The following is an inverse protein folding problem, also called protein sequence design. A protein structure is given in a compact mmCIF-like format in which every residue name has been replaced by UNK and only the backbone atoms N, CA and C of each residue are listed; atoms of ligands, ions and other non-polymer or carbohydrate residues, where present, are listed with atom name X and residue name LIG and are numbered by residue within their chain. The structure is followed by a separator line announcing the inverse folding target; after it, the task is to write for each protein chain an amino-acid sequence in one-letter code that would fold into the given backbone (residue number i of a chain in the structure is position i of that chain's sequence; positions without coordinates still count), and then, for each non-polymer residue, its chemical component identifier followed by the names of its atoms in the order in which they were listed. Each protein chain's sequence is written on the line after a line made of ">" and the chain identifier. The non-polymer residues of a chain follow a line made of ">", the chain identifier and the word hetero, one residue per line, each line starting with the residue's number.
data_IF_227951984085
#
_entry.id   IF_227951984085
#
_cell.length_a   1.000
_cell.length_b   1.000
_cell.length_c   1.000
_cell.angle_alpha   90.00
_cell.angle_beta   90.00
_cell.angle_gamma   90.00
#
_symmetry.space_group_name_H-M   'P 1'
#
loop_
_entity.id
_entity.type
_entity.pdbx_description
1 polymer ?
#
# COMPACT_ATOMS: atom_id res chain seq x y z
N UNK A 1 16.30 -12.02 -8.37
CA UNK A 1 17.68 -11.36 -9.06
C UNK A 1 18.83 -12.07 -9.94
N UNK A 2 19.22 -12.30 -8.97
CA UNK A 2 20.64 -12.83 -9.28
C UNK A 2 20.31 -14.54 -9.75
N UNK A 3 19.64 -14.81 -9.79
CA UNK A 3 19.48 -16.16 -10.12
C UNK A 3 19.24 -16.33 -11.45
N UNK A 4 18.37 -15.64 -11.80
CA UNK A 4 17.42 -14.67 -13.37
C UNK A 4 18.91 -14.25 -14.51
N UNK A 5 19.79 -13.85 -13.42
CA UNK A 5 20.56 -12.97 -14.50
C UNK A 5 21.74 -14.58 -15.12
N UNK A 6 22.31 -15.02 -13.65
CA UNK A 6 22.90 -16.24 -13.89
C UNK A 6 22.38 -16.81 -15.60
N UNK A 7 21.01 -17.48 -15.31
CA UNK A 7 20.59 -18.33 -16.39
C UNK A 7 20.79 -17.77 -17.48
N UNK A 8 20.63 -16.02 -17.87
CA UNK A 8 20.96 -15.97 -19.32
C UNK A 8 22.31 -15.17 -19.28
N UNK A 9 23.19 -15.16 -18.85
CA UNK A 9 24.48 -14.91 -19.15
C UNK A 9 24.47 -16.67 -19.44
N UNK A 10 24.49 -17.93 -18.92
CA UNK A 10 25.09 -19.34 -19.27
C UNK A 10 24.29 -19.22 -20.25
N UNK A 11 22.96 -18.84 -20.44
CA UNK A 11 21.78 -19.42 -21.95
C UNK A 11 22.74 -18.73 -23.13
N UNK A 12 23.48 -17.74 -22.97
CA UNK A 12 23.69 -17.23 -24.17
C UNK A 12 25.48 -17.39 -24.25
N UNK A 13 26.21 -17.56 -23.05
CA UNK A 13 27.54 -18.42 -23.70
C UNK A 13 27.37 -20.01 -24.35
N UNK A 14 26.20 -20.60 -23.92
CA UNK A 14 26.30 -21.88 -24.54
C UNK A 14 25.43 -22.33 -25.86
N UNK A 15 26.49 -22.09 -27.18
CA UNK A 15 25.56 -22.88 -28.18
C UNK A 15 25.40 -24.09 -28.04
N UNK A 16 23.96 -24.10 -28.05
CA UNK A 16 23.53 -25.91 -27.66
C UNK A 16 23.04 -26.48 -28.76
N UNK A 17 23.98 -27.44 -29.29
CA UNK A 17 23.61 -28.36 -30.90
C UNK A 17 22.36 -29.40 -30.83
N UNK A 18 21.94 -29.89 -29.67
CA UNK A 18 20.79 -31.15 -29.11
C UNK A 18 19.84 -30.90 -28.63
N UNK A 19 18.70 -31.15 -29.19
CA UNK A 19 17.13 -31.03 -28.78
C UNK A 19 17.24 -31.85 -27.35
N UNK A 20 18.21 -32.77 -26.86
CA UNK A 20 17.97 -33.26 -25.39
C UNK A 20 18.83 -32.37 -24.32
N UNK A 21 19.59 -31.22 -24.57
CA UNK A 21 20.06 -30.61 -23.96
C UNK A 21 19.27 -29.26 -23.70
N UNK A 22 18.40 -28.82 -24.46
CA UNK A 22 17.36 -27.88 -24.60
C UNK A 22 16.33 -28.26 -23.77
N UNK A 23 15.67 -29.66 -24.01
CA UNK A 23 14.31 -29.74 -23.31
C UNK A 23 14.84 -30.17 -21.15
N UNK A 24 16.11 -30.42 -21.25
CA UNK A 24 16.06 -31.12 -19.39
C UNK A 24 16.88 -29.29 -19.02
N UNK A 25 16.81 -28.40 -19.97
CA UNK A 25 17.33 -26.71 -19.73
C UNK A 25 16.10 -26.12 -19.15
N UNK A 26 14.86 -26.39 -20.29
CA UNK A 26 13.57 -25.64 -20.19
C UNK A 26 13.02 -26.80 -18.72
N UNK A 27 12.86 -27.98 -18.95
CA UNK A 27 12.15 -28.65 -17.55
C UNK A 27 13.04 -27.99 -15.86
N UNK A 28 14.29 -27.96 -15.89
CA UNK A 28 14.89 -27.38 -14.68
C UNK A 28 14.41 -26.20 -14.52
N UNK A 29 14.36 -24.66 -15.48
CA UNK A 29 14.04 -23.57 -15.47
C UNK A 29 12.54 -23.21 -14.97
N UNK A 30 11.57 -23.91 -15.49
CA UNK A 30 10.31 -24.40 -15.01
C UNK A 30 10.30 -24.78 -13.46
N UNK A 31 10.92 -25.65 -13.73
CA UNK A 31 10.83 -26.37 -11.55
C UNK A 31 11.27 -25.22 -10.95
N UNK A 32 12.57 -24.81 -11.19
CA UNK A 32 13.09 -24.02 -10.80
C UNK A 32 11.95 -23.11 -10.17
N UNK A 33 11.65 -21.88 -11.01
CA UNK A 33 10.19 -21.04 -11.05
C UNK A 33 9.46 -21.62 -10.02
N UNK A 34 8.18 -22.87 -10.04
CA UNK A 34 7.41 -23.31 -9.56
C UNK A 34 7.73 -23.25 -8.33
N UNK A 35 9.42 -23.62 -8.00
CA UNK A 35 9.81 -23.57 -6.26
C UNK A 35 9.96 -22.27 -5.69
N UNK A 36 9.99 -21.15 -6.68
CA UNK A 36 9.69 -20.12 -6.28
C UNK A 36 8.01 -19.41 -5.71
N UNK A 37 7.54 -20.10 -7.06
CA UNK A 37 6.10 -19.84 -5.98
C UNK A 37 5.51 -20.50 -5.04
N UNK A 38 6.28 -21.63 -4.89
CA UNK A 38 5.72 -22.25 -3.64
C UNK A 38 6.47 -22.20 -2.50
N UNK A 39 7.46 -20.96 -2.37
CA UNK A 39 8.26 -19.78 -1.75
C UNK A 39 7.36 -18.64 -1.43
N UNK A 40 6.98 -18.52 -2.27
CA UNK A 40 5.90 -16.98 -2.31
C UNK A 40 4.60 -17.29 -1.57
N UNK A 41 3.87 -18.39 -1.76
CA UNK A 41 3.21 -18.34 -0.96
C UNK A 41 2.92 -19.32 0.34
N UNK A 42 4.13 -19.75 0.46
CA UNK A 42 4.45 -19.72 1.81
C UNK A 42 4.71 -18.54 2.78
N UNK A 43 5.44 -17.62 2.05
CA UNK A 43 5.33 -16.03 2.86
C UNK A 43 4.55 -15.30 2.65
N UNK A 44 3.25 -15.19 2.00
CA UNK A 44 2.42 -15.14 1.93
C UNK A 44 1.20 -15.43 3.26
N UNK A 45 1.19 -16.64 3.29
CA UNK A 45 0.26 -17.50 4.42
C UNK A 45 0.66 -17.26 6.05
N UNK A 46 2.10 -16.76 5.75
CA UNK A 46 2.54 -16.50 6.98
C UNK A 46 2.72 -14.56 7.55
N UNK A 47 2.47 -14.06 6.49
CA UNK A 47 2.10 -12.77 6.33
C UNK A 47 0.73 -12.94 6.80
N UNK A 48 -0.24 -12.94 5.66
CA UNK A 48 -1.84 -13.00 6.55
C UNK A 48 -1.99 -13.76 8.19
N UNK A 49 -1.54 -14.56 8.45
CA UNK A 49 -1.28 -15.02 10.09
C UNK A 49 -0.63 -13.65 10.95
N UNK A 50 0.05 -13.09 10.41
CA UNK A 50 0.47 -11.90 11.09
C UNK A 50 -0.35 -10.88 11.39
N UNK A 51 -0.76 -10.24 10.53
CA UNK A 51 -2.53 -9.69 9.68
C UNK A 51 -3.35 -9.93 10.79
N UNK A 52 -3.76 -10.60 11.14
CA UNK A 52 -4.62 -11.74 12.06
C UNK A 52 -4.59 -10.94 13.36
N UNK A 53 -3.10 -10.62 13.63
CA UNK A 53 -2.44 -10.52 14.86
C UNK A 53 -2.62 -8.86 15.37
N UNK A 54 -1.82 -8.41 14.18
CA UNK A 54 -1.18 -6.61 14.40
C UNK A 54 -2.15 -5.87 13.66
N UNK A 55 -3.08 -5.92 12.82
CA UNK A 55 -3.47 -5.26 12.02
C UNK A 55 -2.52 -4.62 10.31
N UNK A 56 -3.81 -4.16 9.32
CA UNK A 56 -3.34 -4.18 8.59
C UNK A 56 -2.35 -2.86 8.22
N UNK A 57 -1.24 -2.99 7.90
CA UNK A 57 -0.21 -1.94 7.59
C UNK A 57 0.14 -1.70 6.06
N UNK A 58 0.68 -0.36 5.90
CA UNK A 58 0.89 -0.15 4.55
C UNK A 58 2.04 -0.63 3.90
N UNK A 59 2.87 -1.33 4.09
CA UNK A 59 4.29 -2.04 3.97
C UNK A 59 3.74 -3.67 3.50
N UNK A 60 2.35 -4.11 3.56
CA UNK A 60 1.96 -5.34 3.76
C UNK A 60 1.02 -5.52 2.63
N UNK A 61 0.27 -4.55 2.46
CA UNK A 61 -0.21 -4.09 1.11
C UNK A 61 0.48 -4.18 -0.04
N UNK A 62 1.39 -3.29 -0.09
CA UNK A 62 2.17 -2.78 -0.84
C UNK A 62 3.25 -4.81 -1.28
N UNK A 63 2.88 -5.71 -0.43
CA UNK A 63 4.15 -6.58 -0.43
C UNK A 63 3.07 -7.88 -1.23
N UNK A 64 1.31 -7.33 -0.52
CA UNK A 64 0.25 -8.54 -1.12
C UNK A 64 0.59 -8.26 -3.30
N UNK A 65 0.22 -6.96 -3.05
CA UNK A 65 0.20 -6.41 -5.12
C UNK A 65 1.62 -6.82 -5.46
N UNK A 66 2.36 -6.47 -4.97
CA UNK A 66 4.07 -7.30 -5.60
C UNK A 66 3.91 -8.44 -5.71
N UNK A 67 3.14 -9.41 -4.86
CA UNK A 67 3.53 -10.76 -4.85
C UNK A 67 2.62 -11.60 -5.85
N UNK A 68 1.11 -10.94 -5.94
CA UNK A 68 0.08 -11.00 -7.07
C UNK A 68 1.03 -10.72 -8.51
N UNK A 69 1.26 -9.35 -8.95
CA UNK A 69 2.25 -9.44 -9.95
C UNK A 69 3.56 -10.47 -10.47
N UNK A 70 3.93 -10.83 -9.09
CA UNK A 70 5.18 -11.19 -9.76
C UNK A 70 5.04 -13.16 -9.47
N UNK A 71 4.05 -13.28 -9.00
CA UNK A 71 3.27 -14.57 -9.42
C UNK A 71 2.79 -14.69 -11.19
N UNK A 72 2.50 -13.74 -11.34
CA UNK A 72 1.88 -13.10 -12.83
C UNK A 72 3.10 -13.16 -14.08
N UNK A 73 4.06 -12.61 -13.57
CA UNK A 73 5.32 -12.56 -14.13
C UNK A 73 5.62 -14.17 -14.45
N UNK A 74 6.31 -14.85 -12.69
CA UNK A 74 6.53 -16.27 -13.52
C UNK A 74 5.68 -17.23 -14.09
N UNK A 75 4.58 -17.03 -14.27
CA UNK A 75 3.35 -17.95 -14.56
C UNK A 75 3.75 -17.33 -16.29
N UNK A 76 4.04 -15.85 -16.83
CA UNK A 76 3.90 -15.89 -18.19
C UNK A 76 5.35 -16.16 -18.40
N UNK A 77 6.44 -16.21 -17.94
CA UNK A 77 8.03 -16.43 -17.94
C UNK A 77 7.62 -18.52 -18.51
N UNK A 78 6.79 -19.20 -17.59
CA UNK A 78 6.65 -20.60 -17.80
C UNK A 78 6.09 -20.54 -19.03
N UNK A 79 4.81 -19.88 -19.41
CA UNK A 79 3.99 -19.84 -20.47
C UNK A 79 4.89 -19.57 -21.93
N UNK A 80 6.06 -18.81 -21.66
CA UNK A 80 6.40 -18.16 -22.85
C UNK A 80 7.82 -19.13 -22.97
N UNK A 81 8.24 -19.72 -21.90
CA UNK A 81 9.38 -20.78 -21.91
C UNK A 81 8.99 -22.03 -22.84
N UNK A 82 7.81 -22.48 -22.42
CA UNK A 82 7.06 -23.65 -23.25
C UNK A 82 6.49 -23.82 -24.47
N UNK A 83 6.20 -22.09 -24.85
CA UNK A 83 5.68 -21.63 -26.05
C UNK A 83 7.37 -21.67 -27.27
N UNK A 84 8.93 -21.55 -26.46
CA UNK A 84 9.94 -21.39 -26.79
C UNK A 84 10.08 -20.35 -27.58
N UNK A 85 9.75 -18.99 -27.44
CA UNK A 85 9.62 -17.59 -27.95
C UNK A 85 10.01 -16.96 -26.99
N UNK A 86 12.03 -16.88 -26.54
CA UNK A 86 12.54 -16.75 -25.57
C UNK A 86 12.95 -15.12 -26.22
N UNK A 87 12.69 -14.42 -27.66
CA UNK A 87 12.42 -13.12 -27.50
C UNK A 87 11.33 -12.14 -27.21
N UNK A 88 10.53 -12.66 -26.00
CA UNK A 88 9.31 -11.80 -25.70
C UNK A 88 9.46 -12.11 -24.21
N UNK A 89 10.51 -12.39 -23.49
CA UNK A 89 11.06 -12.43 -22.14
C UNK A 89 10.86 -10.58 -21.56
N UNK A 90 11.59 -10.03 -22.52
CA UNK A 90 11.38 -8.69 -22.35
C UNK A 90 10.17 -7.64 -22.47
N UNK A 91 9.44 -8.03 -23.14
CA UNK A 91 7.92 -7.54 -23.28
C UNK A 91 6.88 -8.31 -22.06
N UNK A 92 7.82 -9.32 -21.47
CA UNK A 92 6.94 -9.77 -20.33
C UNK A 92 7.30 -9.11 -19.18
N UNK A 93 8.38 -8.84 -19.16
CA UNK A 93 9.13 -7.71 -17.96
C UNK A 93 8.95 -6.41 -18.27
N UNK A 94 8.23 -5.62 -19.77
CA UNK A 94 8.29 -4.62 -19.71
C UNK A 94 6.83 -4.45 -19.28
N UNK A 95 6.01 -5.37 -19.88
CA UNK A 95 4.24 -5.49 -19.24
C UNK A 95 4.11 -5.57 -17.73
N UNK A 96 5.04 -6.20 -16.97
CA UNK A 96 4.90 -6.67 -15.58
C UNK A 96 5.16 -4.92 -14.81
N UNK A 97 6.11 -4.50 -15.39
CA UNK A 97 6.97 -2.82 -14.98
C UNK A 97 5.90 -2.18 -14.90
N UNK A 98 5.21 -1.95 -16.59
CA UNK A 98 4.42 -1.10 -16.42
C UNK A 98 3.09 -1.07 -15.47
N UNK A 99 2.77 -2.46 -15.59
CA UNK A 99 1.42 -3.19 -15.56
C UNK A 99 1.16 -2.51 -13.77
N UNK A 100 2.47 -3.26 -13.03
CA UNK A 100 2.31 -3.28 -11.36
C UNK A 100 2.72 -1.22 -11.27
N UNK A 101 3.48 -1.12 -12.09
CA UNK A 101 3.93 0.77 -11.69
C UNK A 101 2.23 1.15 -12.19
N UNK A 102 1.47 1.23 -12.88
CA UNK A 102 0.21 1.41 -13.36
C UNK A 102 -0.90 1.01 -12.59
N UNK A 103 -0.56 -0.36 -11.77
CA UNK A 103 -1.82 -0.63 -11.07
C UNK A 103 -1.70 0.10 -9.59
N UNK A 104 -0.02 0.20 -9.02
CA UNK A 104 0.36 1.21 -7.72
C UNK A 104 -0.26 2.40 -7.78
N UNK A 105 0.06 2.96 -9.50
CA UNK A 105 -0.60 4.56 -9.40
C UNK A 105 -2.24 4.63 -9.36
N UNK A 106 -2.79 3.57 -10.08
CA UNK A 106 -4.47 3.77 -10.16
C UNK A 106 -5.04 2.92 -8.63
N UNK A 107 -4.62 2.10 -8.00
CA UNK A 107 -5.07 1.44 -6.64
C UNK A 107 -4.57 2.31 -5.38
N UNK A 108 -5.80 3.30 -5.09
CA UNK A 108 -5.38 4.12 -3.61
C UNK A 108 -4.97 3.08 -2.69
N UNK A 109 -4.02 2.69 -2.41
CA UNK A 109 -3.48 1.64 -1.34
C UNK A 109 -3.98 2.40 -0.01
N UNK A 110 -3.67 3.85 -0.17
CA UNK A 110 -3.67 4.27 1.30
C UNK A 110 -5.68 4.31 1.20
N UNK A 111 -6.13 4.42 0.75
CA UNK A 111 -7.83 4.37 0.54
C UNK A 111 -8.48 2.71 1.06
N UNK A 112 -7.55 2.06 0.41
CA UNK A 112 -7.95 0.49 0.67
C UNK A 112 -7.33 0.00 2.48
N UNK A 113 -6.16 0.66 2.59
CA UNK A 113 -5.75 0.06 4.44
C UNK A 113 -6.76 1.39 4.93
N UNK A 114 -7.32 2.99 4.95
CA UNK A 114 -8.59 2.93 5.63
C UNK A 114 -9.76 2.06 6.01
N UNK A 115 -9.90 1.71 4.68
CA UNK A 115 -11.40 1.14 4.68
C UNK A 115 -11.25 -0.06 5.67
N UNK A 116 -10.21 -1.23 5.49
CA UNK A 116 -10.02 -2.08 5.89
C UNK A 116 -9.74 -2.12 7.38
N UNK A 117 -9.02 -0.50 7.93
CA UNK A 117 -8.49 -0.73 9.67
C UNK A 117 -10.39 -0.35 10.30
N UNK A 118 -11.00 0.28 8.92
CA UNK A 118 -12.14 0.68 9.74
C UNK A 118 -13.14 -0.41 10.13
N UNK A 119 -13.11 -1.46 8.92
CA UNK A 119 -13.69 -2.38 8.66
C UNK A 119 -13.29 -3.46 9.85
N UNK A 120 -12.37 -3.78 10.73
CA UNK A 120 -11.63 -4.29 11.77
C UNK A 120 -11.86 -3.85 12.91
N UNK A 121 -11.87 -2.12 12.67
CA UNK A 121 -12.47 -1.51 13.60
C UNK A 121 -13.86 -1.79 14.16
N UNK A 122 -14.56 -2.07 13.52
CA UNK A 122 -16.12 -2.29 12.96
C UNK A 122 -16.57 -3.70 14.04
N UNK A 123 -15.33 -4.95 13.18
CA UNK A 123 -15.36 -5.98 14.21
C UNK A 123 -14.69 -6.15 15.51
N UNK A 124 -14.88 -5.33 15.72
CA UNK A 124 -14.50 -5.05 18.10
C UNK A 124 -12.85 -4.95 17.75
N UNK A 125 -11.46 -4.92 16.69
CA UNK A 125 -10.09 -4.10 16.93
C UNK A 125 -10.29 -2.78 17.33
N UNK A 126 -9.20 -2.26 18.29
CA UNK A 126 -9.62 -0.91 18.35
C UNK A 126 -8.44 -0.13 16.91
N UNK A 127 -9.11 0.93 16.34
CA UNK A 127 -8.72 1.93 15.45
C UNK A 127 -7.38 2.51 15.84
N UNK A 128 -6.46 2.34 15.75
CA UNK A 128 -5.03 3.02 15.93
C UNK A 128 -5.44 4.39 15.13
N UNK A 129 -5.66 5.59 15.52
CA UNK A 129 -5.57 7.29 15.18
C UNK A 129 -4.09 7.60 15.33
N UNK A 130 -3.03 6.85 15.79
CA UNK A 130 -1.89 7.30 15.48
C UNK A 130 -1.24 6.86 13.86
N UNK A 131 -1.50 5.69 13.63
CA UNK A 131 -1.72 4.93 12.53
C UNK A 131 -2.05 5.65 11.37
N UNK A 132 -3.49 5.81 11.68
CA UNK A 132 -4.15 6.80 10.66
C UNK A 132 -3.41 7.98 10.31
N UNK A 133 -3.08 9.18 11.19
CA UNK A 133 -2.29 10.01 11.13
C UNK A 133 -1.51 9.79 10.31
N UNK A 134 -0.58 8.67 10.24
CA UNK A 134 0.79 8.91 9.36
C UNK A 134 0.73 8.40 7.85
N UNK A 135 -0.79 8.32 7.18
CA UNK A 135 -1.17 8.30 6.25
C UNK A 135 -0.97 9.46 5.35
N UNK A 136 -0.50 9.11 3.85
CA UNK A 136 -0.66 9.88 2.75
C UNK A 136 -1.76 10.65 2.79
N UNK A 137 -1.38 12.11 2.38
CA UNK A 137 -3.02 12.79 2.02
C UNK A 137 -4.02 12.18 0.91
N UNK A 138 -3.68 10.79 -0.02
CA UNK A 138 -4.08 9.66 -0.36
C UNK A 138 -5.39 9.45 -0.05
N UNK A 139 -5.23 8.95 1.30
CA UNK A 139 -6.47 8.48 2.31
C UNK A 139 -7.60 8.98 2.72
N UNK A 140 -7.40 10.52 2.08
CA UNK A 140 -8.35 11.52 2.26
C UNK A 140 -9.50 11.42 2.16
N UNK A 141 -9.86 10.91 0.65
CA UNK A 141 -11.33 10.46 0.10
C UNK A 141 -11.68 9.65 0.75
N UNK A 142 -10.82 8.12 1.11
CA UNK A 142 -11.77 7.33 1.83
C UNK A 142 -11.59 7.63 3.25
N UNK A 143 -11.30 8.66 4.15
CA UNK A 143 -11.40 8.76 5.28
C UNK A 143 -12.93 10.05 5.48
N UNK A 144 -12.98 10.61 4.29
CA UNK A 144 -14.04 11.32 4.34
C UNK A 144 -15.51 10.71 3.67
N UNK A 145 -14.94 9.42 3.56
CA UNK A 145 -16.48 9.00 2.66
C UNK A 145 -16.62 7.73 4.15
N UNK A 146 -15.44 7.14 4.92
CA UNK A 146 -16.03 6.56 6.19
C UNK A 146 -16.65 7.86 7.11
N UNK A 147 -16.10 8.52 7.40
CA UNK A 147 -16.77 9.38 8.54
C UNK A 147 -18.30 9.88 8.04
N UNK A 148 -18.48 9.86 6.72
CA UNK A 148 -19.86 10.60 6.72
C UNK A 148 -20.87 9.48 6.78
N UNK A 149 -20.40 7.94 6.79
CA UNK A 149 -21.44 6.89 6.55
C UNK A 149 -21.77 6.71 7.67
N UNK A 150 -23.47 6.97 7.52
CA UNK A 150 -24.47 6.58 8.56
C UNK A 150 -24.26 5.13 9.54
N UNK A 151 -24.26 5.33 10.60
CA UNK A 151 -24.39 4.15 11.58
C UNK A 151 -22.95 3.92 12.12
N UNK A 152 -22.09 4.51 11.45
CA UNK A 152 -20.34 4.28 12.49
C UNK A 152 -20.51 4.11 13.68
N UNK A 153 -19.56 3.06 14.49
CA UNK A 153 -19.51 3.76 15.81
C UNK A 153 -18.67 4.89 16.39
N UNK A 154 -19.18 5.27 17.24
CA UNK A 154 -18.72 6.79 17.83
C UNK A 154 -17.40 6.80 17.70
N UNK A 155 -16.23 5.90 18.52
CA UNK A 155 -15.25 6.06 18.79
C UNK A 155 -14.41 6.20 17.12
N UNK A 156 -14.91 5.41 16.12
CA UNK A 156 -14.01 5.56 15.04
C UNK A 156 -14.41 6.72 14.46
N UNK A 157 -15.54 7.24 14.58
CA UNK A 157 -15.76 8.89 14.39
C UNK A 157 -15.62 9.76 14.61
N UNK A 158 -14.60 9.41 16.05
CA UNK A 158 -14.33 10.79 16.80
C UNK A 158 -12.53 10.15 16.33
N UNK A 159 -11.99 8.94 16.30
CA UNK A 159 -10.66 8.81 15.57
C UNK A 159 -10.64 10.10 13.99
N UNK A 160 -11.35 9.39 13.01
CA UNK A 160 -11.79 9.80 11.69
C UNK A 160 -12.11 11.46 12.10
N UNK A 161 -12.94 11.83 12.30
CA UNK A 161 -13.40 13.54 12.71
C UNK A 161 -12.06 14.21 13.56
N UNK A 162 -11.54 13.75 14.34
CA UNK A 162 -9.92 14.38 15.00
C UNK A 162 -8.84 14.26 13.58
N UNK A 163 -8.58 13.27 12.86
CA UNK A 163 -7.88 13.12 11.91
C UNK A 163 -8.19 14.32 10.76
N UNK A 164 -9.40 14.74 10.14
CA UNK A 164 -9.45 14.94 9.33
C UNK A 164 -9.80 16.57 10.29
N UNK A 165 -9.85 17.30 10.85
CA UNK A 165 -9.64 18.05 11.64
C UNK A 165 -7.97 19.05 11.79
N UNK A 166 -6.88 18.12 12.25
CA UNK A 166 -5.72 17.98 12.17
C UNK A 166 -5.48 18.45 10.79
N UNK A 167 -5.87 17.66 9.92
CA UNK A 167 -5.61 17.84 8.15
C UNK A 167 -6.21 19.28 7.81
N UNK A 168 -7.22 19.51 8.12
CA UNK A 168 -7.80 20.86 8.26
C UNK A 168 -7.08 21.71 8.57
N UNK A 169 -6.88 22.10 9.82
CA UNK A 169 -5.40 22.81 10.40
C UNK A 169 -4.24 22.82 9.49
N UNK A 170 -3.99 21.89 9.32
CA UNK A 170 -2.63 22.06 8.63
C UNK A 170 -2.81 23.10 7.14
N UNK A 171 -3.32 22.42 6.67
CA UNK A 171 -3.86 23.64 5.33
C UNK A 171 -3.92 25.07 5.35
N UNK A 172 -4.14 25.21 6.57
CA UNK A 172 -4.30 26.75 6.58
C UNK A 172 -3.12 27.05 6.77
N UNK A 173 -2.08 26.44 7.49
CA UNK A 173 -0.51 26.97 7.67
C UNK A 173 0.09 26.51 6.63
N UNK A 174 -0.20 25.87 6.06
CA UNK A 174 0.74 25.54 4.32
C UNK A 174 1.07 26.39 3.31
N UNK A 175 2.04 27.06 3.97
CA UNK A 175 2.91 27.95 2.82
C UNK A 175 2.22 27.94 1.39
N UNK A 176 1.69 28.59 0.73
CA UNK A 176 1.10 28.63 -1.05
C UNK A 176 2.64 27.64 -1.48
N UNK A 177 1.75 26.40 -1.90
CA UNK A 177 3.20 25.31 -1.96
C UNK A 177 4.21 25.73 -3.56
N UNK A 178 5.05 25.41 -3.38
CA UNK A 178 5.79 26.27 -5.12
C UNK A 178 5.60 25.13 -6.13
N UNK A 179 5.21 25.42 -7.33
CA UNK A 179 4.52 24.27 -8.60
C UNK A 179 5.00 23.43 -8.69
N UNK A 180 6.96 23.22 -8.27
CA UNK A 180 7.70 22.44 -8.89
C UNK A 180 7.16 20.98 -7.25
N UNK A 181 6.34 21.30 -6.52
CA UNK A 181 6.17 20.54 -5.10
C UNK A 181 4.72 19.85 -5.13
N UNK A 182 3.47 19.85 -6.85
CA UNK A 182 2.85 20.50 -7.01
C UNK A 182 2.25 18.41 -6.84
N UNK A 183 1.44 17.95 -6.16
CA UNK A 183 0.87 16.25 -6.00
C UNK A 183 -0.16 16.64 -6.13
N UNK A 184 -1.04 15.46 -7.32
CA UNK A 184 -2.42 15.42 -7.64
C UNK A 184 -3.15 15.20 -6.54
N UNK A 185 -2.39 14.20 -5.81
CA UNK A 185 -3.55 13.72 -4.61
C UNK A 185 -3.61 14.60 -3.40
N UNK A 186 -3.00 15.29 -3.25
CA UNK A 186 -2.87 16.76 -2.31
C UNK A 186 -3.27 17.54 -2.41
N UNK A 187 -3.75 18.07 -3.92
CA UNK A 187 -4.56 19.17 -4.53
C UNK A 187 -5.92 18.26 -4.42
N UNK A 188 -6.14 17.10 -4.69
CA UNK A 188 -7.80 16.38 -4.40
C UNK A 188 -7.94 16.46 -2.79
N UNK A 189 -7.01 15.89 -1.53
CA UNK A 189 -7.42 16.36 -0.47
C UNK A 189 -7.83 17.26 0.47
N UNK A 190 -7.05 18.24 -0.50
CA UNK A 190 -6.93 20.32 0.14
C UNK A 190 -9.24 20.37 -0.44
N UNK A 191 -8.74 20.49 -1.71
CA UNK A 191 -10.34 20.16 -1.79
C UNK A 191 -11.45 19.85 -1.46
N UNK A 192 -11.52 18.29 -0.83
CA UNK A 192 -12.15 17.78 -0.09
C UNK A 192 -12.47 18.05 1.37
N UNK A 193 -10.92 18.32 1.78
CA UNK A 193 -11.14 19.19 3.26
C UNK A 193 -11.78 20.42 3.20
N UNK A 194 -12.09 21.33 2.35
CA UNK A 194 -12.07 22.38 2.57
C UNK A 194 -13.98 22.28 2.22
N UNK A 195 -14.35 21.51 1.34
CA UNK A 195 -15.55 21.15 0.76
C UNK A 195 -16.49 20.85 2.48
N UNK A 196 -16.10 20.11 2.91
CA UNK A 196 -16.51 19.44 3.79
C UNK A 196 -15.98 19.45 5.69
N UNK A 197 -15.40 20.52 5.32
CA UNK A 197 -15.02 21.11 6.87
C UNK A 197 -15.93 21.86 7.70
N UNK A 198 -17.27 22.23 7.89
CA UNK A 198 -18.33 21.81 8.62
C UNK A 198 -18.56 20.15 8.86
N UNK A 199 -18.31 19.63 8.55
CA UNK A 199 -19.10 18.60 9.04
C UNK A 199 -18.18 18.18 10.17
N UNK A 200 -16.62 18.50 10.79
CA UNK A 200 -16.16 17.94 11.76
C UNK A 200 -15.60 19.34 12.69
N UNK A 201 -16.64 20.16 12.46
CA UNK A 201 -16.26 21.78 13.30
C UNK A 201 -16.76 21.25 14.91
N UNK A 202 -16.74 20.55 14.90
CA UNK A 202 -17.25 19.57 16.27
C UNK A 202 -15.39 19.25 17.29
N UNK A 203 -15.19 19.10 16.40
CA UNK A 203 -13.41 18.62 16.74
C UNK A 203 -12.35 19.79 16.40
N UNK A 204 -12.14 20.60 17.63
CA UNK A 204 -11.56 21.75 18.22
C UNK A 204 -9.65 21.34 18.23
N UNK A 205 -9.43 21.89 17.24
CA UNK A 205 -8.26 21.26 16.97
C UNK A 205 -7.59 22.92 18.09
N UNK A 206 -6.93 22.51 18.87
CA UNK A 206 -6.08 22.91 20.13
C UNK A 206 -4.50 23.04 20.30
N UNK A 207 -3.79 23.91 20.55
CA UNK A 207 -2.48 24.09 20.30
C UNK A 207 -1.63 23.86 22.28
N UNK A 208 -1.37 22.66 22.56
CA UNK A 208 -1.29 22.06 24.03
C UNK A 208 0.62 22.29 23.63
N UNK A 209 1.03 23.29 25.06
CA UNK A 209 2.53 23.12 24.97
C UNK A 209 3.44 22.29 24.99
N UNK A 210 2.61 20.82 25.33
CA UNK A 210 3.72 19.78 25.29
C UNK A 210 3.76 18.83 24.27
N UNK A 211 2.58 18.75 23.38
CA UNK A 211 2.00 18.03 22.64
C UNK A 211 1.67 18.49 21.03
N UNK A 212 2.21 19.94 21.03
CA UNK A 212 1.24 20.43 19.37
C UNK A 212 0.00 20.46 19.27
N UNK A 213 -0.17 20.55 18.14
CA UNK A 213 -1.28 20.81 17.90
C UNK A 213 -2.30 19.02 18.11
N UNK A 214 -3.74 19.17 19.44
CA UNK A 214 -4.49 18.05 19.96
C UNK A 214 -5.92 18.05 19.42
N UNK A 215 -6.48 16.99 19.69
CA UNK A 215 -7.71 16.96 19.17
C UNK A 215 -8.21 16.40 20.15
N UNK A 216 -9.04 17.42 21.44
CA UNK A 216 -10.00 16.41 22.41
C UNK A 216 -11.20 15.72 22.19
N UNK A 217 -11.29 14.49 22.33
CA UNK A 217 -12.39 13.24 22.32
C UNK A 217 -12.93 13.46 23.02
N UNK A 218 -14.21 12.21 23.11
CA UNK A 218 -14.61 11.90 24.18
C UNK A 218 -14.19 10.50 25.16
N UNK A 219 -13.54 10.19 23.91
CA UNK A 219 -12.01 8.86 23.87
C UNK A 219 -10.67 9.03 24.43
N UNK A 220 -10.88 10.14 23.71
CA UNK A 220 -9.26 10.48 24.23
C UNK A 220 -8.78 11.86 24.03
N UNK A 221 -7.25 11.94 23.70
CA UNK A 221 -6.79 13.19 23.04
C UNK A 221 -6.09 12.81 21.48
N UNK A 222 -5.83 13.35 20.73
CA UNK A 222 -5.67 12.88 19.64
C UNK A 222 -4.32 13.76 19.13
N UNK A 223 -3.24 13.30 18.81
CA UNK A 223 -2.11 14.30 18.48
C UNK A 223 -2.50 14.35 16.69
N UNK A 224 -2.32 15.37 16.54
CA UNK A 224 -2.32 15.91 14.86
C UNK A 224 -0.82 15.36 14.09
N UNK A 225 0.00 15.08 15.03
CA UNK A 225 1.45 15.02 14.80
C UNK A 225 1.90 13.22 15.04
N UNK A 226 2.23 12.61 14.18
CA UNK A 226 2.37 11.42 13.90
C UNK A 226 4.12 11.04 15.09
N UNK A 227 3.64 10.71 15.87
CA UNK A 227 5.11 10.12 16.84
C UNK A 227 5.12 8.73 16.66
N UNK A 228 6.45 7.78 16.07
CA UNK A 228 6.53 6.37 16.28
C UNK A 228 7.10 6.14 17.79
N UNK A 229 5.53 5.19 18.15
CA UNK A 229 5.51 4.49 19.37
C UNK A 229 6.66 4.04 20.05
N UNK A 230 7.31 4.73 20.80
CA UNK A 230 8.64 3.81 21.47
C UNK A 230 9.53 5.67 21.77
N UNK A 231 8.83 6.27 21.98
CA UNK A 231 10.06 7.76 22.60
C UNK A 231 9.43 8.12 23.91
N UNK A 232 8.97 7.66 24.78
CA UNK A 232 9.13 7.52 26.38
C UNK A 232 10.13 7.03 27.15
#
# INVERSE_FOLDING_TARGET
>A
MLSLGLYLVLSTITKRETRGSQIAFSVLAVLLMANVLVILASSLQRLMLYEGVYGFSELRTYTHVFIFWLAGLILAAIVLELIKRRGHFALALLVFVVGFTATLGIMNVDGYIVHQNVQSAQAGKELDGNYINGLSSDAVPALVDEFLKPGQPKGIKDVLGAELACRTASLNDAAKTDWRSYRLGEAQASQLLILNQNAWSGYKVINDPQNGLIVQTAEGVHSCYWYPEGMD
#
